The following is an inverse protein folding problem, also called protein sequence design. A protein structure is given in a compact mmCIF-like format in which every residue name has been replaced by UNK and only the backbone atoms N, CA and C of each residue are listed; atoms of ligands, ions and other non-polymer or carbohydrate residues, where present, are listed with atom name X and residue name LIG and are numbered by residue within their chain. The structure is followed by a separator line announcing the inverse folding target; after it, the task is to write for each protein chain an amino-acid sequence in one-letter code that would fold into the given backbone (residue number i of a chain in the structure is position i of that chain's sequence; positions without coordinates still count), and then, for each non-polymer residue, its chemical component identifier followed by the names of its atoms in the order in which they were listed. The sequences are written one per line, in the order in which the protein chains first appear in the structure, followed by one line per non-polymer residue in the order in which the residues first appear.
data_IF_936732541525
#
_entry.id   IF_936732541525
#
_cell.length_a   1.000
_cell.length_b   1.000
_cell.length_c   1.000
_cell.angle_alpha   90.00
_cell.angle_beta   90.00
_cell.angle_gamma   90.00
#
_symmetry.space_group_name_H-M   'P 1'
#
loop_
_entity.id
_entity.type
_entity.pdbx_description
1 polymer ?
#
# COMPACT_ATOMS: atom_id res chain seq x y z
N UNK A 1 6.95 13.39 8.85
CA UNK A 1 8.00 12.60 8.04
C UNK A 1 9.24 11.80 8.81
N UNK A 2 9.27 12.17 9.93
CA UNK A 2 9.92 10.94 11.01
C UNK A 2 8.87 9.46 10.87
N UNK A 3 7.71 10.06 11.38
CA UNK A 3 6.60 8.97 11.76
C UNK A 3 6.07 7.88 10.62
N UNK A 4 6.90 7.90 9.37
CA UNK A 4 6.04 7.34 7.95
C UNK A 4 7.55 6.67 7.77
N UNK A 5 8.64 6.94 8.29
CA UNK A 5 10.20 5.92 8.20
C UNK A 5 10.23 5.21 9.32
N UNK A 6 9.68 5.36 10.58
CA UNK A 6 9.90 4.81 11.74
C UNK A 6 8.93 3.28 12.11
N UNK A 7 7.96 4.41 11.60
CA UNK A 7 6.25 3.10 11.62
C UNK A 7 5.43 3.04 10.52
N UNK A 8 4.67 1.85 10.68
CA UNK A 8 4.49 1.61 9.52
C UNK A 8 2.75 2.26 9.20
N UNK A 9 2.51 2.88 10.32
CA UNK A 9 1.06 3.78 10.42
C UNK A 9 -0.21 3.20 9.63
N UNK A 10 -0.04 1.72 10.54
CA UNK A 10 -1.27 0.56 9.85
C UNK A 10 -1.26 -0.17 9.05
N UNK A 11 -0.38 -0.32 8.19
CA UNK A 11 0.18 -0.91 6.69
C UNK A 11 1.50 -1.83 7.20
N UNK A 12 1.26 -2.93 7.81
CA UNK A 12 2.74 -3.98 7.98
C UNK A 12 2.81 -4.50 6.34
N UNK A 13 2.01 -4.92 5.82
CA UNK A 13 2.37 -5.57 4.57
C UNK A 13 1.50 -4.77 3.40
N UNK A 14 2.79 -4.55 2.12
CA UNK A 14 2.32 -4.11 1.02
C UNK A 14 2.44 -5.44 -0.55
N UNK A 15 1.13 -5.51 -1.10
CA UNK A 15 1.12 -6.32 -2.06
C UNK A 15 1.41 -5.31 -3.73
N UNK A 16 2.32 -5.54 -4.04
CA UNK A 16 2.05 -4.83 -5.63
C UNK A 16 2.07 -5.93 -6.61
N UNK A 17 0.70 -5.58 -7.54
CA UNK A 17 0.17 -6.47 -8.34
C UNK A 17 -0.64 -5.26 -9.54
N UNK A 18 -0.96 -6.02 -11.05
CA UNK A 18 -2.14 -5.27 -11.84
C UNK A 18 -2.99 -4.80 -10.97
N UNK A 19 -3.73 -3.92 -11.71
CA UNK A 19 -4.71 -3.25 -11.47
C UNK A 19 -6.47 -4.20 -11.16
N UNK A 20 -6.30 -4.95 -12.48
CA UNK A 20 -7.54 -6.02 -12.80
C UNK A 20 -6.93 -7.50 -11.22
N UNK A 21 -6.21 -7.43 -10.65
CA UNK A 21 -6.31 -7.87 -10.06
C UNK A 21 -6.81 -8.04 -8.36
N UNK A 22 -7.02 -6.50 -8.35
CA UNK A 22 -7.41 -5.95 -6.96
C UNK A 22 -8.34 -6.70 -6.40
N UNK A 23 -9.33 -6.70 -6.97
CA UNK A 23 -10.39 -7.36 -6.46
C UNK A 23 -10.76 -8.94 -6.22
N UNK A 24 -9.38 -9.61 -6.95
CA UNK A 24 -9.07 -11.05 -6.21
C UNK A 24 -8.24 -11.18 -5.09
N UNK A 25 -7.25 -10.20 -4.88
CA UNK A 25 -6.25 -10.20 -4.06
C UNK A 25 -7.11 -9.65 -2.73
N UNK A 26 -8.30 -9.06 -2.80
CA UNK A 26 -8.84 -8.55 -1.84
C UNK A 26 -9.68 -9.51 -1.18
N UNK A 27 -10.45 -10.44 -1.94
CA UNK A 27 -11.20 -11.47 -1.80
C UNK A 27 -10.38 -12.76 -0.86
N UNK A 28 -8.91 -12.62 -1.25
CA UNK A 28 -8.43 -13.73 -0.54
C UNK A 28 -7.57 -13.29 0.67
N UNK A 29 -7.63 -11.90 1.10
CA UNK A 29 -7.23 -11.56 2.33
C UNK A 29 -8.53 -11.38 3.15
N UNK A 30 -9.67 -11.00 2.64
CA UNK A 30 -10.96 -11.16 3.22
C UNK A 30 -11.59 -12.59 3.43
N UNK A 31 -11.07 -13.89 3.21
CA UNK A 31 -11.18 -14.99 3.57
C UNK A 31 -10.36 -15.30 4.70
N UNK A 32 -9.45 -14.82 4.88
CA UNK A 32 -8.16 -15.15 5.92
C UNK A 32 -8.49 -14.36 7.29
N UNK A 33 -9.36 -13.43 7.13
CA UNK A 33 -9.67 -12.19 8.04
C UNK A 33 -9.06 -11.12 8.29
N UNK A 34 -8.34 -10.71 7.07
CA UNK A 34 -7.26 -9.34 7.27
C UNK A 34 -8.50 -8.65 6.44
N UNK A 35 -8.04 -7.13 7.02
CA UNK A 35 -8.46 -5.94 6.52
C UNK A 35 -7.33 -5.85 5.30
N UNK A 36 -7.93 -5.43 3.90
CA UNK A 36 -7.19 -4.86 3.00
C UNK A 36 -7.66 -3.71 1.83
N UNK A 37 -7.07 -2.99 1.41
CA UNK A 37 -7.66 -2.03 0.68
C UNK A 37 -6.48 -1.38 -0.30
N UNK A 38 -6.39 -0.47 -1.44
CA UNK A 38 -5.61 -0.06 -2.39
C UNK A 38 -5.30 1.20 -1.98
N UNK A 39 -3.95 1.44 -1.54
CA UNK A 39 -3.16 2.51 -0.61
C UNK A 39 -2.21 3.59 -1.75
N UNK A 40 -2.12 3.19 -2.65
CA UNK A 40 -1.21 3.77 -3.67
C UNK A 40 -1.21 3.00 -5.18
N UNK A 41 0.04 3.51 -6.23
CA UNK A 41 -0.09 3.05 -7.04
C UNK A 41 1.42 3.55 -7.44
N UNK A 42 2.28 2.51 -8.58
CA UNK A 42 3.32 2.48 -8.71
C UNK A 42 3.41 3.40 -10.06
N UNK A 43 4.50 4.56 -10.45
CA UNK A 43 4.65 5.39 -11.17
C UNK A 43 5.97 5.51 -11.52
N UNK A 44 6.41 6.18 -13.01
CA UNK A 44 7.48 6.36 -13.37
C UNK A 44 8.56 7.40 -11.97
N UNK A 45 8.28 7.79 -11.23
CA UNK A 45 8.65 8.52 -10.28
C UNK A 45 9.86 7.76 -9.07
N UNK A 46 10.83 8.75 -9.38
CA UNK A 46 11.69 7.66 -8.16
C UNK A 46 11.08 8.25 -7.01
N UNK A 47 11.07 7.48 -5.87
CA UNK A 47 10.23 7.58 -4.64
C UNK A 47 9.35 7.24 -4.33
N UNK A 48 8.64 7.52 -2.86
CA UNK A 48 7.56 7.33 -2.06
C UNK A 48 6.77 8.55 -1.37
N UNK A 49 6.08 9.13 -2.01
CA UNK A 49 4.71 10.17 -1.79
C UNK A 49 3.74 10.04 -1.22
N UNK A 50 3.75 10.70 0.09
CA UNK A 50 2.25 10.29 0.83
C UNK A 50 1.68 11.62 0.97
N UNK A 51 -0.01 11.67 0.52
CA UNK A 51 -0.22 13.17 0.28
C UNK A 51 0.81 14.17 0.42
N UNK A 52 1.46 14.14 -1.02
CA UNK A 52 2.46 15.31 -1.85
C UNK A 52 3.68 15.48 -0.40
N UNK A 53 3.54 14.80 0.12
CA UNK A 53 5.40 14.64 0.77
C UNK A 53 6.43 13.56 0.04
N UNK A 54 7.38 13.66 0.02
CA UNK A 54 8.43 13.00 -0.15
C UNK A 54 8.51 12.27 1.34
N UNK A 55 8.72 10.94 1.23
CA UNK A 55 9.27 9.72 2.47
C UNK A 55 10.11 9.50 2.18
N UNK A 56 10.77 9.21 0.93
CA UNK A 56 11.98 8.21 0.44
C UNK A 56 12.00 8.35 -0.73
#
# INVERSE_FOLDING_TARGET
EEMYKTFNMGVGFCVIAPKDQASQIKSIFKKHKIASQEIGKITSKKGVTVNSIKIA
#
